data_IF_360409447757
#
_entry.id   IF_360409447757
#
_cell.length_a   1.000
_cell.length_b   1.000
_cell.length_c   1.000
_cell.angle_alpha   90.00
_cell.angle_beta   90.00
_cell.angle_gamma   90.00
#
_symmetry.space_group_name_H-M   'P 1'
#
loop_
_entity.id
_entity.type
_entity.pdbx_description
1 polymer ?
#
# COMPACT_ATOMS: atom_id res chain seq x y z
N UNK A 1 27.49 -11.71 -66.23
CA UNK A 1 27.94 -10.42 -65.66
C UNK A 1 26.85 -10.71 -63.78
N UNK A 2 27.86 -10.45 -62.96
CA UNK A 2 27.89 -10.42 -61.61
C UNK A 2 26.68 -10.38 -61.01
N UNK A 3 26.33 -11.49 -59.85
CA UNK A 3 25.44 -11.54 -59.11
C UNK A 3 25.60 -10.26 -57.69
N UNK A 4 24.69 -9.64 -57.31
CA UNK A 4 24.83 -8.48 -56.53
C UNK A 4 24.13 -9.15 -54.80
N UNK A 5 25.10 -9.27 -54.35
CA UNK A 5 24.97 -9.62 -52.71
C UNK A 5 24.07 -7.98 -52.38
N UNK A 6 22.97 -8.08 -51.69
CA UNK A 6 22.60 -7.02 -51.04
C UNK A 6 23.34 -7.21 -49.42
N UNK A 7 24.50 -6.83 -49.05
CA UNK A 7 24.72 -6.52 -47.58
C UNK A 7 23.67 -6.00 -46.65
N UNK A 8 23.03 -6.66 -45.28
CA UNK A 8 21.99 -6.13 -44.66
C UNK A 8 22.74 -5.53 -43.35
N UNK A 9 23.41 -4.57 -43.46
CA UNK A 9 24.37 -3.78 -42.21
C UNK A 9 22.68 -3.38 -41.62
N UNK A 10 23.19 -4.34 -40.51
CA UNK A 10 22.70 -4.13 -38.81
C UNK A 10 23.40 -3.08 -37.59
N UNK A 11 22.89 -1.54 -37.91
CA UNK A 11 23.25 -0.76 -36.82
C UNK A 11 22.80 -1.13 -35.65
N UNK A 12 23.99 -1.81 -35.09
CA UNK A 12 23.77 -2.31 -33.56
C UNK A 12 23.83 -0.58 -32.74
N UNK A 13 22.29 -0.23 -32.27
CA UNK A 13 21.96 0.37 -30.84
C UNK A 13 22.81 -0.23 -29.98
N UNK A 14 24.03 0.57 -29.50
CA UNK A 14 24.40 0.13 -28.07
C UNK A 14 23.55 0.91 -27.06
N UNK A 15 22.90 0.25 -26.39
CA UNK A 15 22.02 0.43 -25.47
C UNK A 15 23.21 0.77 -24.46
N UNK A 16 23.23 2.26 -23.85
CA UNK A 16 24.25 2.26 -22.78
C UNK A 16 23.22 1.90 -21.29
N UNK A 17 24.09 0.71 -20.80
CA UNK A 17 23.69 -0.18 -20.08
C UNK A 17 24.52 0.51 -18.71
N UNK A 18 23.95 2.02 -17.74
CA UNK A 18 25.20 2.04 -16.64
C UNK A 18 24.91 1.07 -15.94
N UNK A 19 26.08 0.54 -15.93
CA UNK A 19 26.69 0.06 -14.70
C UNK A 19 26.26 0.30 -13.34
N UNK A 20 25.25 -0.59 -12.43
CA UNK A 20 25.29 -0.07 -10.87
C UNK A 20 26.41 0.16 -10.46
N UNK A 21 26.59 1.67 -10.22
CA UNK A 21 27.51 2.49 -9.36
C UNK A 21 28.57 1.58 -8.37
N UNK A 22 29.67 1.04 -7.97
CA UNK A 22 30.38 0.29 -6.76
C UNK A 22 29.61 0.82 -5.94
N UNK A 23 29.27 0.34 -4.84
CA UNK A 23 28.95 0.08 -3.29
C UNK A 23 29.78 1.35 -3.22
N UNK A 24 29.43 3.02 -2.85
CA UNK A 24 30.03 3.83 -1.82
C UNK A 24 30.77 3.42 -0.59
N UNK A 25 31.70 3.55 0.13
CA UNK A 25 31.95 3.25 0.96
C UNK A 25 31.10 4.10 2.23
N UNK A 26 30.59 3.44 3.36
CA UNK A 26 29.82 3.37 4.67
C UNK A 26 30.11 5.33 4.99
N UNK A 27 29.47 5.80 5.19
CA UNK A 27 29.52 7.26 5.66
C UNK A 27 29.45 6.84 7.84
N UNK A 28 30.36 6.45 8.03
CA UNK A 28 30.93 5.97 9.14
C UNK A 28 31.12 6.94 10.12
N UNK A 29 31.32 7.81 9.86
CA UNK A 29 31.90 9.33 10.96
C UNK A 29 30.09 9.40 11.29
N UNK A 30 29.66 10.23 10.20
CA UNK A 30 27.99 10.58 10.49
C UNK A 30 27.09 9.64 11.05
N UNK A 31 27.11 8.36 10.69
CA UNK A 31 26.58 7.50 11.29
C UNK A 31 26.70 7.49 12.74
N UNK A 32 27.83 7.41 13.00
CA UNK A 32 28.76 7.32 14.80
C UNK A 32 28.10 8.80 15.17
N UNK A 33 28.15 9.61 14.90
CA UNK A 33 28.10 10.96 15.58
C UNK A 33 25.75 11.16 15.47
N UNK A 34 25.78 10.75 14.67
CA UNK A 34 23.96 10.49 14.61
C UNK A 34 23.66 9.46 15.31
N UNK A 35 23.72 8.46 15.27
CA UNK A 35 23.30 7.56 16.35
C UNK A 35 23.80 7.77 17.61
N UNK A 36 25.04 8.35 17.51
CA UNK A 36 25.46 8.97 19.12
C UNK A 36 24.61 9.67 19.91
N UNK A 37 24.03 10.79 19.28
CA UNK A 37 22.90 11.82 19.49
C UNK A 37 21.65 10.81 19.70
N UNK A 38 21.59 9.99 18.70
CA UNK A 38 20.08 9.10 18.77
C UNK A 38 20.04 8.96 20.65
N UNK A 39 21.13 7.94 20.74
CA UNK A 39 21.46 7.30 21.99
C UNK A 39 21.43 8.18 23.17
N UNK A 40 21.70 9.49 23.31
CA UNK A 40 22.21 10.10 24.06
C UNK A 40 20.89 11.61 24.07
N UNK A 41 19.64 11.80 23.29
CA UNK A 41 18.76 12.50 23.15
C UNK A 41 17.77 12.47 24.42
N UNK A 42 17.25 13.76 24.58
CA UNK A 42 16.40 14.17 25.17
C UNK A 42 15.22 14.42 24.69
N UNK A 43 14.42 14.39 26.08
CA UNK A 43 13.04 15.15 25.24
C UNK A 43 13.26 16.49 24.71
N UNK A 44 12.36 16.57 23.59
CA UNK A 44 12.41 18.23 22.76
C UNK A 44 13.83 18.00 21.44
N UNK A 45 14.53 17.14 21.71
CA UNK A 45 15.95 17.47 20.81
C UNK A 45 15.56 17.32 19.44
N UNK A 46 16.18 17.78 18.67
CA UNK A 46 16.11 18.04 17.32
C UNK A 46 17.74 17.24 16.24
N UNK A 47 17.56 15.86 15.89
CA UNK A 47 18.83 15.82 15.49
C UNK A 47 18.95 15.99 13.99
N UNK A 48 19.31 16.86 13.69
CA UNK A 48 19.91 17.77 12.29
C UNK A 48 20.71 15.84 11.49
N UNK A 49 20.20 16.48 10.03
CA UNK A 49 20.87 15.67 9.37
C UNK A 49 21.53 16.08 8.28
N UNK A 50 22.23 16.50 7.71
CA UNK A 50 22.90 17.36 6.92
C UNK A 50 22.66 17.08 5.39
N UNK A 51 22.55 17.97 4.62
CA UNK A 51 21.90 17.94 3.15
C UNK A 51 23.34 16.66 2.78
N UNK A 52 22.84 15.79 1.79
CA UNK A 52 23.82 15.21 0.82
C UNK A 52 23.03 13.46 0.88
N UNK A 53 23.93 12.85 0.07
CA UNK A 53 23.28 11.39 0.16
C UNK A 53 24.43 10.63 1.15
N UNK A 54 24.14 9.98 1.94
CA UNK A 54 24.67 9.91 3.33
C UNK A 54 24.58 8.23 3.14
N UNK A 55 25.49 7.38 2.99
CA UNK A 55 25.33 5.41 2.76
C UNK A 55 25.64 4.96 3.90
N UNK A 56 24.78 4.07 4.58
CA UNK A 56 24.79 3.40 5.99
C UNK A 56 24.60 1.95 5.65
N UNK A 57 25.52 1.45 6.71
CA UNK A 57 25.17 -0.16 6.29
C UNK A 57 24.72 -0.82 7.32
N UNK A 58 24.28 0.05 8.11
CA UNK A 58 23.35 -0.47 9.09
C UNK A 58 21.86 0.40 10.08
N UNK A 59 21.05 -0.08 10.35
CA UNK A 59 19.80 1.34 10.70
C UNK A 59 20.12 1.98 11.52
N UNK A 60 19.55 3.52 11.68
CA UNK A 60 19.63 4.08 12.42
C UNK A 60 18.31 4.10 13.52
N UNK A 61 18.77 4.01 14.94
CA UNK A 61 17.70 3.29 15.83
C UNK A 61 17.46 4.49 17.11
N UNK A 62 16.19 5.00 17.98
CA UNK A 62 15.72 5.68 18.33
C UNK A 62 14.90 4.80 19.59
N UNK A 63 15.21 4.71 20.68
CA UNK A 63 14.55 3.81 21.66
C UNK A 63 14.03 4.77 23.01
N UNK A 64 12.93 4.73 22.91
CA UNK A 64 12.19 5.46 24.62
C UNK A 64 12.52 6.70 24.77
N UNK A 65 13.25 7.35 24.66
CA UNK A 65 13.08 8.85 24.30
C UNK A 65 12.36 10.02 23.64
N UNK A 66 10.91 10.12 23.86
CA UNK A 66 9.72 10.96 23.77
C UNK A 66 10.03 11.98 23.12
N UNK A 67 9.61 13.01 22.33
CA UNK A 67 9.88 13.88 21.62
C UNK A 67 11.05 14.45 20.77
N UNK A 68 11.39 13.23 20.08
CA UNK A 68 12.79 13.69 19.66
C UNK A 68 12.38 14.04 18.16
N UNK A 69 12.82 15.05 17.06
CA UNK A 69 12.68 15.49 15.63
C UNK A 69 14.22 15.24 15.31
N UNK A 70 13.94 13.93 13.91
CA UNK A 70 14.77 13.32 13.27
C UNK A 70 14.85 14.19 11.52
N UNK A 71 15.12 15.07 11.72
CA UNK A 71 14.87 16.39 10.58
C UNK A 71 16.40 16.28 9.25
N UNK A 72 16.08 16.33 7.85
CA UNK A 72 16.71 16.35 6.94
C UNK A 72 16.84 17.98 6.57
N UNK A 73 17.24 18.14 5.48
CA UNK A 73 17.63 19.24 4.57
C UNK A 73 16.31 19.93 3.45
N UNK A 74 15.79 18.88 3.86
CA UNK A 74 14.56 18.72 2.04
C UNK A 74 14.48 17.14 2.00
N UNK A 75 13.58 16.77 1.66
CA UNK A 75 13.47 15.33 0.97
C UNK A 75 13.96 15.29 -0.27
N UNK A 76 14.75 16.06 -0.95
CA UNK A 76 15.40 16.24 -1.89
C UNK A 76 17.03 16.77 -1.58
N UNK A 77 16.98 16.70 -0.53
CA UNK A 77 18.16 17.18 -0.20
C UNK A 77 19.12 16.43 0.90
N UNK A 78 18.48 15.69 1.32
CA UNK A 78 19.08 14.66 2.91
C UNK A 78 18.60 13.77 2.06
N UNK A 79 19.27 12.45 1.71
CA UNK A 79 18.95 11.42 1.08
C UNK A 79 20.05 10.10 2.31
N UNK A 80 19.32 9.37 3.03
CA UNK A 80 19.93 8.32 3.53
C UNK A 80 19.80 6.87 2.80
N UNK A 81 21.21 6.47 2.09
CA UNK A 81 20.81 5.41 1.22
C UNK A 81 21.51 4.04 1.94
N UNK A 82 20.79 2.96 1.60
CA UNK A 82 21.36 1.56 2.37
C UNK A 82 21.77 1.06 1.32
N UNK A 83 22.07 1.07 0.56
CA UNK A 83 22.47 0.20 -0.49
C UNK A 83 24.10 -0.20 -0.18
N UNK A 84 23.54 -1.51 -0.03
CA UNK A 84 24.66 -2.38 0.32
C UNK A 84 24.84 -2.64 2.12
N UNK A 85 23.52 -2.71 2.92
CA UNK A 85 23.23 -2.89 3.64
C UNK A 85 23.65 -3.84 4.56
N UNK A 86 24.68 -4.06 5.44
CA UNK A 86 25.19 -5.26 6.20
C UNK A 86 24.87 -5.96 7.14
N UNK A 87 23.99 -4.92 7.89
CA UNK A 87 23.49 -5.35 9.15
C UNK A 87 21.94 -4.83 9.52
N UNK A 88 21.39 -5.63 10.27
CA UNK A 88 20.02 -4.87 10.28
C UNK A 88 18.70 -5.43 9.03
N UNK A 89 17.56 -4.58 8.58
CA UNK A 89 16.51 -4.41 7.30
C UNK A 89 16.55 -3.08 7.24
N UNK A 90 16.41 -2.65 8.47
CA UNK A 90 15.15 -1.30 8.73
C UNK A 90 15.92 0.03 8.10
N UNK A 91 15.57 0.82 7.30
CA UNK A 91 16.55 1.99 7.51
C UNK A 91 16.37 3.22 9.06
N UNK A 92 15.58 3.50 9.08
CA UNK A 92 15.08 3.99 10.32
C UNK A 92 14.44 3.21 11.67
N UNK A 93 14.60 2.82 12.50
CA UNK A 93 13.82 2.04 13.51
C UNK A 93 13.50 2.99 14.77
N UNK A 94 12.24 3.11 14.98
CA UNK A 94 12.12 4.01 16.45
C UNK A 94 10.73 3.24 16.65
N UNK A 95 11.23 3.48 18.04
CA UNK A 95 10.34 2.66 19.09
C UNK A 95 10.01 3.85 20.58
N UNK A 96 9.34 5.00 20.52
CA UNK A 96 9.13 5.98 21.42
C UNK A 96 8.03 7.12 20.62
N UNK A 97 7.30 7.78 21.42
CA UNK A 97 5.99 8.78 21.53
C UNK A 97 6.81 10.16 21.14
N UNK A 98 5.73 10.69 20.29
CA UNK A 98 6.03 12.02 20.19
C UNK A 98 6.85 12.67 19.02
N UNK A 99 7.09 11.12 18.37
CA UNK A 99 8.55 11.36 17.50
C UNK A 99 8.25 12.23 16.45
N UNK A 100 8.74 13.37 15.71
CA UNK A 100 8.57 13.85 14.23
C UNK A 100 9.87 13.64 13.13
N UNK A 101 9.34 12.77 11.92
CA UNK A 101 10.18 12.70 10.89
C UNK A 101 10.19 13.31 10.06
N UNK A 102 11.13 14.45 9.53
CA UNK A 102 10.84 14.99 8.34
C UNK A 102 11.91 15.25 7.71
N UNK A 103 11.77 16.00 6.29
CA UNK A 103 12.82 16.40 4.89
C UNK A 103 14.09 15.47 4.94
N UNK A 104 13.73 14.27 4.90
CA UNK A 104 14.69 13.91 4.77
C UNK A 104 13.90 12.51 3.20
N UNK A 105 15.28 11.79 3.05
CA UNK A 105 14.73 10.26 2.22
C UNK A 105 15.21 9.61 2.37
N UNK A 106 14.64 7.97 2.44
CA UNK A 106 15.27 6.74 2.95
C UNK A 106 15.08 5.94 1.56
N UNK A 107 16.78 5.32 0.97
CA UNK A 107 16.62 4.69 0.32
C UNK A 107 17.34 3.19 0.25
N UNK A 108 16.89 2.13 -0.58
CA UNK A 108 17.43 0.76 -0.61
C UNK A 108 18.15 0.21 0.61
N UNK A 109 16.68 0.60 1.21
CA UNK A 109 17.16 -0.87 2.71
C UNK A 109 16.76 -2.78 2.18
N UNK A 110 17.29 -3.27 2.98
CA UNK A 110 17.19 -4.57 2.96
C UNK A 110 15.49 -5.46 3.48
N UNK A 111 14.96 -4.14 4.17
CA UNK A 111 13.70 -4.67 4.45
C UNK A 111 13.08 -2.62 4.79
N UNK A 112 12.45 -3.07 6.08
CA UNK A 112 11.46 -1.59 5.75
C UNK A 112 12.17 -0.50 6.22
N UNK A 113 11.87 0.63 5.25
CA UNK A 113 12.57 1.60 5.18
C UNK A 113 12.44 2.25 6.51
N UNK A 114 11.13 2.81 6.82
CA UNK A 114 10.89 3.72 8.31
C UNK A 114 9.77 3.02 8.79
N UNK A 115 10.40 2.35 9.86
CA UNK A 115 9.61 1.75 10.73
C UNK A 115 9.76 2.58 12.20
N UNK A 116 8.54 2.81 12.77
CA UNK A 116 8.07 3.45 13.73
C UNK A 116 6.82 2.23 14.72
N UNK A 117 7.10 1.94 15.88
CA UNK A 117 6.29 1.23 16.40
C UNK A 117 6.38 1.07 17.82
N UNK A 118 4.85 0.92 18.36
CA UNK A 118 4.29 0.77 19.49
C UNK A 118 4.77 2.22 19.96
N UNK A 119 4.29 2.85 19.44
CA UNK A 119 4.05 4.81 19.79
C UNK A 119 3.01 5.61 19.97
N UNK A 120 3.44 6.40 20.67
CA UNK A 120 1.84 7.73 20.16
C UNK A 120 2.34 8.63 20.10
N UNK A 121 1.59 9.47 19.11
CA UNK A 121 1.74 10.93 18.55
C UNK A 121 2.96 11.00 17.36
N UNK A 122 2.52 9.86 16.38
CA UNK A 122 3.88 9.69 15.20
C UNK A 122 3.56 10.76 14.37
N UNK A 123 4.43 11.61 13.61
CA UNK A 123 4.36 12.53 12.84
C UNK A 123 5.59 11.86 11.31
N UNK A 124 5.11 11.72 10.11
CA UNK A 124 6.13 11.74 9.09
C UNK A 124 5.38 12.59 7.64
N UNK A 125 6.38 13.77 7.78
CA UNK A 125 6.27 15.01 6.88
C UNK A 125 6.96 15.15 6.38
N UNK A 126 6.95 15.44 4.94
CA UNK A 126 7.53 15.52 3.62
C UNK A 126 8.70 14.54 3.18
N UNK A 127 8.54 13.15 3.79
CA UNK A 127 9.13 12.05 3.64
C UNK A 127 9.50 11.09 2.79
N UNK A 128 10.38 10.73 1.61
CA UNK A 128 10.27 9.62 1.11
C UNK A 128 10.61 8.31 1.40
N UNK A 129 10.25 7.18 0.97
CA UNK A 129 11.25 5.93 1.00
C UNK A 129 10.59 5.32 -0.24
N UNK A 130 12.14 4.18 -1.13
CA UNK A 130 12.52 4.14 -2.04
C UNK A 130 13.38 3.29 -2.30
N UNK A 131 12.47 2.68 -3.42
CA UNK A 131 13.60 1.47 -3.97
C UNK A 131 14.76 1.85 -5.18
N UNK A 132 16.24 2.15 -5.39
CA UNK A 132 16.52 2.96 -6.60
C UNK A 132 16.72 2.12 -7.73
N UNK A 133 16.61 0.72 -7.71
CA UNK A 133 16.83 -0.23 -8.43
C UNK A 133 15.64 -0.87 -9.03
N UNK A 134 14.34 0.17 -8.94
CA UNK A 134 12.97 -0.33 -9.33
C UNK A 134 12.43 -1.58 -8.50
N UNK A 135 10.95 -1.89 -9.50
CA UNK A 135 10.30 -3.38 -8.26
C UNK A 135 11.33 -4.33 -8.41
N UNK A 136 11.40 -4.78 -7.56
CA UNK A 136 11.66 -6.20 -7.25
C UNK A 136 11.14 -7.20 -6.03
N UNK A 137 10.50 -8.17 -6.00
CA UNK A 137 10.49 -8.68 -5.19
C UNK A 137 11.51 -9.26 -3.56
N UNK A 138 12.89 -8.74 -3.95
CA UNK A 138 14.10 -8.51 -3.23
C UNK A 138 14.20 -6.76 -2.10
N UNK A 139 12.94 -6.02 -2.44
CA UNK A 139 13.14 -4.87 -2.32
C UNK A 139 12.41 -5.20 -0.55
N UNK A 140 12.76 -4.28 0.56
CA UNK A 140 11.78 -4.25 1.56
C UNK A 140 10.72 -4.49 1.72
N UNK A 141 9.69 -4.65 2.57
CA UNK A 141 8.64 -4.60 2.19
C UNK A 141 7.64 -3.68 2.13
N UNK A 142 8.00 -2.86 3.29
CA UNK A 142 7.35 -1.36 3.63
C UNK A 142 8.17 -0.17 3.32
N UNK A 143 7.58 0.79 2.75
CA UNK A 143 7.85 2.13 2.36
C UNK A 143 7.76 2.82 3.88
N UNK A 144 7.01 3.20 4.43
CA UNK A 144 6.63 3.91 5.79
C UNK A 144 5.81 3.03 6.33
N UNK A 145 6.44 2.78 7.78
CA UNK A 145 5.57 1.81 8.36
C UNK A 145 5.45 2.02 10.03
N UNK A 146 4.83 2.98 10.40
CA UNK A 146 3.60 2.70 11.29
C UNK A 146 3.05 1.56 11.66
N UNK A 147 3.36 1.47 13.16
CA UNK A 147 2.68 -0.26 13.12
C UNK A 147 2.49 0.07 15.03
N UNK A 148 1.68 -0.84 15.68
CA UNK A 148 0.92 -0.54 16.81
C UNK A 148 0.79 0.55 17.52
N UNK A 149 0.27 1.75 16.59
CA UNK A 149 0.88 3.12 17.15
C UNK A 149 -0.68 3.49 17.58
N UNK A 150 -0.77 4.73 18.99
CA UNK A 150 -1.86 5.94 18.63
C UNK A 150 -1.60 7.00 18.41
N UNK A 151 -2.43 7.78 17.26
CA UNK A 151 -2.08 9.04 16.65
C UNK A 151 -0.74 8.33 15.71
N UNK A 152 -1.19 8.92 14.16
CA UNK A 152 -0.67 8.80 13.39
C UNK A 152 -0.93 9.71 12.46
N UNK A 153 0.09 10.63 11.61
CA UNK A 153 0.05 11.32 11.05
C UNK A 153 0.77 10.90 9.93
N UNK A 154 0.91 10.72 8.45
CA UNK A 154 1.45 11.00 7.44
C UNK A 154 1.39 11.84 6.52
N UNK A 155 1.58 12.73 6.32
CA UNK A 155 2.00 13.91 5.52
C UNK A 155 2.29 14.42 4.50
N UNK A 156 2.10 14.31 3.43
CA UNK A 156 3.54 14.96 2.12
C UNK A 156 4.32 14.15 1.42
N UNK A 157 4.32 12.89 2.22
CA UNK A 157 5.35 11.63 2.05
C UNK A 157 4.94 11.16 0.51
N UNK A 158 6.03 10.31 0.06
CA UNK A 158 6.48 9.58 -1.00
C UNK A 158 6.90 8.33 -0.86
N UNK A 159 6.01 7.29 -1.58
CA UNK A 159 6.82 6.10 -1.13
C UNK A 159 6.55 5.21 -2.45
N UNK A 160 7.90 4.80 -3.31
CA UNK A 160 7.78 3.74 -4.13
C UNK A 160 8.35 2.96 -4.38
N UNK A 161 8.21 1.32 -4.86
CA UNK A 161 8.57 0.36 -5.02
C UNK A 161 9.01 -0.36 -3.87
N UNK A 162 8.08 -0.30 -2.97
CA UNK A 162 8.28 -1.60 -2.04
C UNK A 162 7.37 -3.04 -2.40
N UNK A 163 7.91 -3.86 -2.15
CA UNK A 163 7.52 -5.09 -2.35
C UNK A 163 6.16 -5.09 -1.83
N UNK A 164 5.80 -4.54 -0.95
CA UNK A 164 4.25 -5.39 -0.16
C UNK A 164 3.95 -3.38 -0.20
N UNK A 165 3.90 -2.75 0.80
CA UNK A 165 3.18 -1.29 0.29
C UNK A 165 3.94 -0.18 0.81
N UNK A 166 3.55 0.62 -0.13
CA UNK A 166 4.38 1.72 -0.28
C UNK A 166 4.64 2.60 1.36
N UNK A 167 3.29 2.84 1.63
CA UNK A 167 2.68 3.92 2.58
C UNK A 167 1.55 2.89 3.52
N UNK A 168 1.93 2.07 4.80
CA UNK A 168 1.61 0.78 5.26
C UNK A 168 1.47 1.47 6.79
N UNK A 169 0.27 1.76 7.48
CA UNK A 169 -0.12 1.87 8.62
C UNK A 169 -1.01 0.23 9.53
N UNK A 170 -0.14 -0.02 9.95
CA UNK A 170 -0.97 -1.26 10.99
C UNK A 170 -1.34 -1.37 11.84
N UNK A 171 -2.53 -2.21 12.61
CA UNK A 171 -2.20 -2.16 13.92
C UNK A 171 -2.87 -1.25 14.89
N UNK A 172 -2.83 0.47 14.57
CA UNK A 172 -2.85 1.06 15.09
C UNK A 172 -4.27 1.80 15.01
N UNK A 173 -4.15 3.10 15.77
CA UNK A 173 -5.55 3.77 16.10
C UNK A 173 -5.52 5.21 15.90
N UNK A 174 -6.14 6.00 15.42
CA UNK A 174 -6.63 7.47 15.20
C UNK A 174 -5.29 7.79 14.19
N UNK A 175 -5.07 7.19 13.22
CA UNK A 175 -4.53 7.48 11.86
C UNK A 175 -5.21 8.40 10.75
N UNK A 176 -4.42 9.44 10.13
CA UNK A 176 -4.15 10.40 9.01
C UNK A 176 -3.03 10.20 7.99
N UNK A 177 -3.75 9.91 7.10
CA UNK A 177 -2.68 9.77 5.39
C UNK A 177 -3.55 10.77 5.00
N UNK A 178 -2.31 11.68 4.66
CA UNK A 178 -3.00 12.74 3.39
C UNK A 178 -1.88 13.28 2.64
N UNK A 179 -2.45 13.72 1.81
CA UNK A 179 -1.31 14.72 0.60
C UNK A 179 -0.03 13.68 0.30
N UNK A 180 -0.60 12.55 0.42
CA UNK A 180 0.60 11.61 0.12
C UNK A 180 0.93 10.90 -1.24
N UNK A 181 1.96 10.54 -1.56
CA UNK A 181 2.19 9.98 -3.15
C UNK A 181 2.23 8.50 -3.02
N UNK A 182 1.84 7.64 -3.49
CA UNK A 182 2.47 6.07 -3.23
C UNK A 182 2.33 5.53 -5.13
N UNK A 183 3.08 5.10 -5.15
CA UNK A 183 3.52 4.61 -6.50
C UNK A 183 4.30 3.59 -7.05
N UNK A 184 3.97 3.22 -8.07
CA UNK A 184 4.60 1.64 -8.55
C UNK A 184 5.07 0.67 -7.02
N UNK A 185 4.52 0.79 -6.21
CA UNK A 185 4.43 -0.16 -5.25
C UNK A 185 3.58 -1.71 -5.69
N UNK A 186 3.59 -2.67 -4.66
CA UNK A 186 2.75 -3.76 -4.75
C UNK A 186 1.20 -2.92 -4.35
N UNK A 187 1.23 -2.71 -3.61
CA UNK A 187 0.05 -2.09 -2.79
C UNK A 187 0.76 -0.54 -2.56
N UNK A 188 -0.16 0.75 -2.89
CA UNK A 188 0.17 1.93 -2.70
C UNK A 188 0.09 2.69 -1.57
N UNK A 189 -1.08 1.92 -0.67
CA UNK A 189 -1.86 2.80 0.75
C UNK A 189 -2.62 1.03 1.09
N UNK A 190 -1.78 0.93 2.46
CA UNK A 190 -2.53 -0.01 3.09
C UNK A 190 -2.50 0.27 4.83
N UNK A 191 -3.76 -0.05 5.09
CA UNK A 191 -4.40 0.40 6.37
C UNK A 191 -4.54 -1.07 6.88
N UNK A 192 -4.18 -1.50 8.11
CA UNK A 192 -3.98 -3.16 8.14
C UNK A 192 -4.53 -2.80 9.30
N UNK A 193 -5.47 -3.59 10.11
CA UNK A 193 -6.20 -4.20 11.12
C UNK A 193 -6.10 -2.59 12.23
N UNK A 194 -6.78 -1.11 11.76
CA UNK A 194 -6.57 -0.06 12.43
C UNK A 194 -8.11 0.57 12.62
N UNK A 195 -7.79 1.45 13.44
CA UNK A 195 -9.47 2.01 14.27
C UNK A 195 -8.87 3.21 13.81
N UNK A 196 -10.81 4.21 13.16
CA UNK A 196 -10.29 5.40 13.07
C UNK A 196 -9.16 5.85 12.19
N UNK A 197 -9.29 5.36 11.45
CA UNK A 197 -8.60 5.55 9.86
C UNK A 197 -8.71 6.54 8.70
N UNK A 198 -8.40 7.33 8.55
CA UNK A 198 -8.62 8.68 7.42
C UNK A 198 -7.38 8.35 6.41
N UNK A 199 -7.78 8.26 4.74
CA UNK A 199 -6.80 8.68 3.89
C UNK A 199 -7.68 9.49 2.83
N UNK A 200 -7.02 10.69 2.85
CA UNK A 200 -7.48 11.80 2.45
C UNK A 200 -6.61 12.85 1.24
N UNK A 201 -6.92 12.85 -0.08
CA UNK A 201 -6.29 13.96 -0.67
C UNK A 201 -4.26 13.20 -1.55
N UNK A 202 -4.86 11.65 -1.22
CA UNK A 202 -3.67 11.01 -1.89
C UNK A 202 -3.83 10.80 -3.04
N UNK A 203 -2.15 10.60 -3.66
CA UNK A 203 -2.69 9.66 -5.04
C UNK A 203 -1.64 8.64 -4.89
N UNK A 204 -2.48 7.42 -5.22
CA UNK A 204 -2.31 6.03 -5.19
C UNK A 204 -2.00 5.70 -6.43
N UNK A 205 -0.94 5.56 -7.74
CA UNK A 205 -0.72 5.40 -9.13
C UNK A 205 0.25 4.62 -9.21
N UNK A 206 -0.21 3.21 -10.60
CA UNK A 206 0.67 2.68 -10.93
C UNK A 206 1.27 1.49 -10.33
N UNK A 207 0.23 1.20 -8.49
CA UNK A 207 0.76 0.25 -8.02
C UNK A 207 0.31 -1.58 -8.67
N UNK A 208 0.49 -2.23 -7.64
CA UNK A 208 -0.22 -3.42 -8.31
C UNK A 208 -1.85 -2.70 -7.84
N UNK A 209 -2.19 -2.48 -6.12
CA UNK A 209 -3.28 -2.58 -6.12
C UNK A 209 -3.24 -1.04 -5.27
N UNK A 210 -4.23 0.12 -5.45
CA UNK A 210 -4.07 1.15 -4.86
C UNK A 210 -4.42 1.53 -3.67
N UNK A 211 -5.10 1.03 -2.99
CA UNK A 211 -5.64 1.77 -1.28
C UNK A 211 -5.88 0.25 -0.84
N UNK A 212 -5.70 -0.28 -0.17
CA UNK A 212 -6.30 -0.98 0.63
C UNK A 212 -6.66 -1.36 2.05
N UNK A 213 -7.51 -1.64 2.85
CA UNK A 213 -8.11 -2.12 3.41
C UNK A 213 -8.38 -2.96 4.12
N UNK A 214 -6.92 -3.81 5.11
CA UNK A 214 -7.37 -4.93 5.66
C UNK A 214 -7.51 -5.41 6.72
N UNK A 215 -7.97 -6.46 7.51
CA UNK A 215 -8.21 -7.06 8.59
C UNK A 215 -7.27 -8.34 8.37
N UNK A 216 -6.98 -8.91 9.22
CA UNK A 216 -6.09 -9.58 9.04
C UNK A 216 -5.62 -11.10 10.40
N UNK A 217 -5.88 -12.06 10.07
CA UNK A 217 -6.19 -12.83 11.23
C UNK A 217 -4.30 -13.07 12.52
N UNK A 218 -4.67 -13.79 13.48
CA UNK A 218 -3.56 -13.73 14.49
C UNK A 218 -2.68 -11.95 14.81
N UNK A 219 -3.13 -11.19 14.30
CA UNK A 219 -2.42 -9.59 15.03
C UNK A 219 -3.12 -9.37 16.07
N UNK A 220 -2.24 -8.81 17.03
CA UNK A 220 -2.32 -7.82 18.47
C UNK A 220 -3.66 -7.21 18.38
N UNK A 221 -3.61 -6.35 17.39
CA UNK A 221 -4.93 -5.15 17.76
C UNK A 221 -6.34 -6.14 17.47
N UNK A 222 -6.36 -6.99 16.87
CA UNK A 222 -7.71 -7.90 16.37
C UNK A 222 -8.61 -7.07 15.53
N UNK A 223 -9.83 -6.80 15.09
CA UNK A 223 -10.17 -6.58 14.07
C UNK A 223 -10.24 -4.91 14.23
N UNK A 224 -9.71 -4.19 13.13
CA UNK A 224 -10.11 -2.57 12.80
C UNK A 224 -11.42 -2.63 12.25
N UNK A 225 -11.69 -1.67 12.31
CA UNK A 225 -13.07 -0.69 11.84
C UNK A 225 -13.42 0.92 11.83
N UNK A 226 -13.83 1.41 11.17
CA UNK A 226 -14.05 2.86 11.02
C UNK A 226 -13.20 3.29 10.18
N UNK A 227 -12.78 3.57 8.90
CA UNK A 227 -12.12 3.88 8.02
C UNK A 227 -12.17 4.54 6.80
N UNK A 228 -12.02 5.85 6.92
CA UNK A 228 -12.22 6.54 5.76
C UNK A 228 -11.39 6.77 4.35
N UNK A 229 -12.01 6.66 3.41
CA UNK A 229 -11.06 6.69 2.00
C UNK A 229 -11.23 7.41 1.47
N UNK A 230 -11.45 8.65 1.03
CA UNK A 230 -11.63 9.60 0.57
C UNK A 230 -11.20 11.20 0.15
N UNK A 231 -11.40 11.62 -1.72
CA UNK A 231 -10.91 12.38 -2.17
C UNK A 231 -9.31 12.40 -2.71
N UNK A 232 -9.10 10.99 -3.30
CA UNK A 232 -8.29 10.70 -3.43
C UNK A 232 -7.98 10.49 -5.05
N UNK A 233 -6.50 10.41 -5.63
CA UNK A 233 -6.66 10.04 -7.21
C UNK A 233 -6.03 8.39 -7.07
N UNK A 234 -6.78 7.76 -7.12
CA UNK A 234 -6.37 6.31 -7.50
C UNK A 234 -6.27 6.09 -9.32
N UNK A 235 -5.03 5.60 -9.49
CA UNK A 235 -4.83 5.97 -11.05
C UNK A 235 -4.22 4.52 -11.56
N UNK A 236 -4.46 3.86 -12.48
CA UNK A 236 -3.94 3.19 -13.05
C UNK A 236 -2.94 1.95 -12.56
N UNK A 237 -3.87 1.57 -11.61
CA UNK A 237 -2.79 1.02 -10.40
C UNK A 237 -2.93 -0.72 -11.13
N UNK A 238 -2.13 -0.49 -12.49
CA UNK A 238 -1.96 -1.73 -13.22
C UNK A 238 -0.49 -2.68 -13.32
N UNK A 239 0.45 -2.33 -11.85
CA UNK A 239 1.67 -2.69 -12.10
C UNK A 239 1.74 -4.20 -12.28
N UNK A 240 2.61 -4.72 -12.20
CA UNK A 240 2.74 -6.21 -11.79
C UNK A 240 3.35 -6.72 -10.48
N UNK A 241 2.54 -7.55 -10.31
CA UNK A 241 2.27 -7.97 -8.68
C UNK A 241 3.98 -8.37 -8.78
N UNK A 242 5.03 -7.74 -7.67
CA UNK A 242 6.14 -8.47 -7.42
C UNK A 242 6.35 -8.95 -5.81
N UNK A 243 4.90 -8.92 -5.33
CA UNK A 243 5.45 -9.44 -3.40
C UNK A 243 6.14 -10.61 -3.87
N UNK A 244 7.21 -10.82 -2.57
CA UNK A 244 7.28 -12.28 -2.05
C UNK A 244 5.78 -13.33 -2.21
N UNK A 245 6.20 -14.64 -2.98
CA UNK A 245 5.17 -15.27 -2.73
C UNK A 245 5.36 -15.66 -1.27
N UNK A 246 3.92 -16.25 -0.72
CA UNK A 246 3.69 -16.58 0.65
C UNK A 246 2.43 -15.63 1.39
N UNK A 247 3.42 -13.76 0.80
CA UNK A 247 2.22 -12.87 1.21
C UNK A 247 1.07 -12.53 0.66
N UNK A 248 0.07 -12.11 1.62
CA UNK A 248 -1.22 -11.93 1.52
C UNK A 248 -1.03 -10.84 0.29
N UNK A 249 -0.32 -9.99 0.31
CA UNK A 249 -0.90 -8.72 -1.00
C UNK A 249 -0.19 -9.27 -2.83
N UNK A 250 0.90 -10.44 -2.15
CA UNK A 250 0.81 -11.51 -3.51
C UNK A 250 -0.13 -12.16 -4.20
N UNK A 251 -1.20 -12.03 -3.29
CA UNK A 251 -2.83 -12.39 -4.00
C UNK A 251 -3.22 -11.55 -5.07
N UNK A 252 -2.79 -9.75 -4.75
CA UNK A 252 -3.46 -8.63 -5.05
C UNK A 252 -3.44 -8.89 -7.15
N UNK A 253 -4.12 -8.38 -7.48
CA UNK A 253 -4.50 -8.56 -9.04
C UNK A 253 -4.04 -7.52 -9.31
N UNK A 254 -2.97 -7.29 -10.42
CA UNK A 254 -3.00 -6.05 -10.87
C UNK A 254 -4.04 -5.18 -11.50
N UNK A 255 -4.24 -4.07 -11.38
CA UNK A 255 -5.17 -3.64 -11.88
C UNK A 255 -6.80 -3.09 -10.91
N UNK A 256 -6.08 -3.14 -9.65
CA UNK A 256 -7.26 -3.06 -8.46
C UNK A 256 -7.22 -1.88 -7.57
N UNK A 257 -7.93 -1.05 -8.06
CA UNK A 257 -8.45 -0.05 -7.42
C UNK A 257 -8.16 0.20 -5.91
N UNK A 258 -9.35 -0.22 -5.38
CA UNK A 258 -9.53 -0.32 -3.79
C UNK A 258 -9.78 -1.69 -3.54
N UNK A 259 -9.66 -2.13 -2.39
CA UNK A 259 -9.90 -3.33 -1.80
C UNK A 259 -10.04 -2.82 0.06
N UNK A 260 -11.55 -3.78 0.52
CA UNK A 260 -12.15 -4.13 1.23
C UNK A 260 -11.77 -5.28 1.90
N UNK A 261 -11.03 -5.92 2.96
CA UNK A 261 -10.98 -7.54 3.19
C UNK A 261 -11.37 -7.13 4.49
N UNK A 262 -12.23 -8.02 4.81
CA UNK A 262 -12.53 -8.62 6.15
C UNK A 262 -13.02 -6.87 6.82
N UNK A 263 -13.11 -6.03 6.31
CA UNK A 263 -13.01 -4.66 7.08
C UNK A 263 -14.58 -4.23 7.25
N UNK A 264 -14.54 -3.34 8.19
CA UNK A 264 -15.63 -3.01 9.00
C UNK A 264 -15.74 -1.48 9.16
N UNK A 265 -17.27 -0.71 9.04
CA UNK A 265 -17.57 0.12 8.73
C UNK A 265 -16.56 1.20 8.26
N UNK A 266 -16.33 0.87 6.34
CA UNK A 266 -15.39 1.59 5.76
C UNK A 266 -16.87 2.82 4.99
N UNK A 267 -15.96 3.84 5.04
CA UNK A 267 -16.93 4.70 4.08
C UNK A 267 -15.69 5.28 3.04
N UNK A 268 -16.02 5.23 1.62
CA UNK A 268 -15.08 5.41 0.72
C UNK A 268 -15.93 6.67 -0.56
N UNK A 269 -15.57 7.80 -0.88
CA UNK A 269 -16.21 9.08 -1.10
C UNK A 269 -15.36 10.00 -1.77
N UNK A 270 -15.79 10.48 -2.97
CA UNK A 270 -15.35 11.40 -3.21
C UNK A 270 -13.77 11.12 -4.19
N UNK A 271 -13.61 10.05 -4.55
CA UNK A 271 -12.44 9.21 -5.19
C UNK A 271 -12.67 9.12 -6.34
N UNK A 272 -11.67 9.61 -7.25
CA UNK A 272 -10.75 9.45 -8.77
C UNK A 272 -10.34 7.89 -8.84
N UNK A 273 -10.84 7.08 -9.34
CA UNK A 273 -10.91 6.00 -9.11
C UNK A 273 -10.59 5.18 -10.75
N UNK A 274 -9.36 5.41 -11.91
CA UNK A 274 -9.56 5.88 -13.18
C UNK A 274 -8.25 4.49 -13.62
N UNK A 275 -8.89 3.94 -14.66
CA UNK A 275 -8.00 2.95 -15.77
C UNK A 275 -7.39 1.59 -15.16
N UNK A 276 -8.18 1.25 -14.23
CA UNK A 276 -7.98 -0.04 -13.32
C UNK A 276 -8.20 -1.40 -14.39
N UNK A 277 -7.21 -2.34 -14.76
CA UNK A 277 -7.36 -3.05 -15.92
C UNK A 277 -8.32 -4.26 -15.38
N UNK A 278 -8.37 -4.53 -14.08
CA UNK A 278 -9.09 -5.75 -13.15
C UNK A 278 -10.25 -5.17 -12.52
N UNK A 279 -10.26 -4.37 -11.86
CA UNK A 279 -11.41 -3.74 -10.78
C UNK A 279 -11.09 -2.18 -10.37
N UNK A 280 -12.03 -1.72 -10.21
CA UNK A 280 -12.19 -0.65 -9.29
C UNK A 280 -12.32 -0.58 -7.91
N UNK A 281 -12.90 -1.23 -7.10
CA UNK A 281 -12.84 -1.58 -5.95
C UNK A 281 -13.41 -2.89 -5.61
N UNK A 282 -12.76 -3.72 -4.26
CA UNK A 282 -13.09 -5.23 -4.30
C UNK A 282 -13.97 -5.02 -2.51
N UNK A 283 -15.06 -5.86 -2.45
CA UNK A 283 -15.64 -5.83 -1.04
C UNK A 283 -15.35 -7.22 -0.72
N UNK A 284 -14.66 -7.58 0.31
CA UNK A 284 -14.61 -9.21 0.20
C UNK A 284 -14.54 -9.63 1.64
N UNK A 285 -14.63 -10.90 1.97
CA UNK A 285 -14.56 -11.41 2.98
C UNK A 285 -13.00 -12.53 2.78
N UNK A 286 -12.56 -12.47 4.00
CA UNK A 286 -11.15 -13.18 3.97
C UNK A 286 -11.33 -14.57 4.11
N UNK A 287 -12.63 -15.07 4.14
CA UNK A 287 -12.70 -15.87 3.48
C UNK A 287 -12.73 -17.13 1.92
N UNK A 288 -12.57 -15.53 0.75
CA UNK A 288 -12.50 -15.76 -0.49
C UNK A 288 -10.72 -16.32 -0.76
N UNK A 289 -9.90 -15.82 0.45
CA UNK A 289 -8.65 -15.88 0.21
C UNK A 289 -8.50 -17.69 0.74
N UNK A 290 -9.47 -18.33 0.86
CA UNK A 290 -9.06 -19.48 1.40
C UNK A 290 -8.34 -20.26 2.28
N UNK A 291 -7.46 -19.11 2.89
CA UNK A 291 -6.10 -19.41 3.71
C UNK A 291 -6.94 -19.80 5.05
N UNK A 292 -6.13 -20.73 6.19
CA UNK A 292 -6.84 -20.69 7.29
C UNK A 292 -6.12 -19.69 8.74
N UNK A 293 -7.02 -19.92 9.24
CA UNK A 293 -6.96 -19.19 10.56
C UNK A 293 -7.33 -20.05 11.61
N UNK A 294 -6.29 -19.15 13.08
CA UNK A 294 -6.84 -20.33 14.59
C UNK A 294 -7.25 -19.28 14.79
N UNK A 295 -6.87 -17.94 14.81
CA UNK A 295 -7.28 -16.85 15.91
C UNK A 295 -9.43 -16.43 15.93
N UNK A 296 -9.61 -17.25 16.91
CA UNK A 296 -10.82 -17.25 17.84
C UNK A 296 -11.91 -15.70 17.53
N UNK A 297 -11.15 -14.77 17.71
CA UNK A 297 -11.42 -13.56 18.01
C UNK A 297 -11.55 -12.66 16.59
N UNK A 298 -10.97 -13.34 15.52
CA UNK A 298 -10.97 -12.85 14.29
C UNK A 298 -12.18 -12.81 13.74
N UNK A 299 -12.31 -12.04 12.85
CA UNK A 299 -14.04 -11.47 12.29
C UNK A 299 -13.86 -11.42 10.77
N UNK A 300 -13.66 -12.19 10.10
CA UNK A 300 -13.08 -12.46 8.38
C UNK A 300 -14.22 -11.60 7.53
N UNK A 301 -15.76 -11.43 8.15
CA UNK A 301 -16.15 -10.86 7.10
C UNK A 301 -16.29 -9.48 6.99
N UNK A 302 -16.80 -8.89 6.11
CA UNK A 302 -17.34 -7.94 5.07
C UNK A 302 -18.10 -7.33 5.56
N UNK A 303 -18.51 -5.82 6.39
CA UNK A 303 -19.57 -5.58 6.56
C UNK A 303 -19.78 -3.82 6.73
N UNK A 304 -20.22 -3.11 6.54
CA UNK A 304 -21.37 -1.50 6.83
C UNK A 304 -20.42 -0.95 5.89
N UNK A 305 -19.93 -1.16 4.73
CA UNK A 305 -18.83 -0.71 3.61
C UNK A 305 -20.47 0.56 3.06
N UNK A 306 -19.84 1.45 2.57
CA UNK A 306 -20.54 2.59 2.36
C UNK A 306 -19.81 3.24 1.08
N UNK A 307 -20.24 3.34 -0.11
CA UNK A 307 -19.38 3.60 -1.54
C UNK A 307 -20.05 4.56 -2.15
N UNK A 308 -20.01 5.86 -1.91
CA UNK A 308 -20.63 6.95 -2.79
C UNK A 308 -20.01 7.98 -2.96
N UNK A 309 -20.53 8.59 -4.14
CA UNK A 309 -19.49 9.76 -4.97
C UNK A 309 -18.46 9.79 -4.85
N UNK A 310 -18.08 8.39 -5.92
CA UNK A 310 -17.22 7.97 -6.60
C UNK A 310 -17.28 8.03 -8.02
N UNK A 311 -15.88 8.59 -8.94
CA UNK A 311 -15.31 8.53 -9.84
C UNK A 311 -15.06 6.93 -10.61
N UNK A 312 -15.57 6.37 -11.09
CA UNK A 312 -14.91 5.02 -11.62
C UNK A 312 -14.55 5.19 -13.19
N UNK A 313 -13.68 5.59 -13.80
CA UNK A 313 -13.45 5.13 -15.12
C UNK A 313 -12.37 3.94 -15.52
N UNK A 314 -12.97 2.89 -16.61
CA UNK A 314 -12.77 2.24 -16.96
C UNK A 314 -11.92 1.98 -18.57
N UNK A 315 -11.03 1.73 -18.59
CA UNK A 315 -10.00 1.55 -19.85
C UNK A 315 -10.50 0.10 -20.34
N UNK A 316 -10.75 0.15 -21.51
CA UNK A 316 -10.77 -1.17 -22.53
C UNK A 316 -9.44 -2.06 -22.27
N UNK A 317 -9.28 -2.98 -21.27
CA UNK A 317 -8.55 -3.80 -21.15
C UNK A 317 -8.74 -5.25 -20.76
N UNK A 318 -7.89 -5.90 -20.77
CA UNK A 318 -7.99 -7.22 -20.25
C UNK A 318 -7.89 -7.45 -18.63
N UNK A 319 -8.66 -8.35 -17.94
CA UNK A 319 -7.91 -7.99 -16.62
C UNK A 319 -6.71 -9.05 -16.54
N UNK A 320 -6.51 -8.87 -15.34
CA UNK A 320 -5.17 -9.87 -14.93
C UNK A 320 -5.41 -11.38 -15.51
N UNK A 321 -4.05 -11.99 -15.83
CA UNK A 321 -4.39 -12.93 -16.22
C UNK A 321 -2.89 -13.75 -14.82
N UNK A 322 -2.16 -12.93 -14.15
CA UNK A 322 -1.50 -13.59 -13.55
C UNK A 322 -2.16 -14.29 -12.16
N UNK A 323 -2.98 -13.85 -11.87
CA UNK A 323 -3.63 -14.25 -10.41
C UNK A 323 -4.96 -14.27 -10.40
N UNK A 324 -5.54 -15.35 -9.84
CA UNK A 324 -6.52 -15.83 -9.92
C UNK A 324 -7.93 -15.21 -9.84
N UNK A 325 -7.79 -14.01 -8.59
CA UNK A 325 -8.74 -13.03 -8.95
C UNK A 325 -8.94 -12.58 -10.51
N UNK A 326 -8.08 -11.93 -10.98
CA UNK A 326 -7.90 -11.22 -12.31
C UNK A 326 -8.13 -12.69 -13.80
N UNK A 327 -8.45 -13.66 -13.33
CA UNK A 327 -8.83 -14.94 -13.70
C UNK A 327 -9.84 -15.26 -13.87
N UNK A 328 -10.78 -15.04 -12.87
CA UNK A 328 -11.97 -15.34 -12.25
C UNK A 328 -12.75 -14.15 -12.92
N UNK A 329 -12.18 -12.57 -13.07
CA UNK A 329 -13.00 -11.91 -13.57
C UNK A 329 -13.04 -12.20 -15.25
N UNK A 330 -11.94 -12.64 -15.88
CA UNK A 330 -11.55 -12.60 -17.61
C UNK A 330 -13.18 -13.88 -17.58
N UNK A 331 -13.29 -14.96 -16.64
CA UNK A 331 -13.54 -16.11 -16.91
C UNK A 331 -15.50 -15.47 -16.96
N UNK A 332 -15.96 -14.93 -15.91
CA UNK A 332 -16.92 -14.52 -15.50
C UNK A 332 -17.97 -13.55 -16.22
N UNK A 333 -16.98 -12.44 -16.77
CA UNK A 333 -17.04 -11.46 -16.83
C UNK A 333 -16.66 -10.83 -18.26
N UNK A 334 -16.13 -11.92 -19.06
CA UNK A 334 -16.30 -12.42 -20.58
C UNK A 334 -14.56 -11.42 -21.16
N UNK A 335 -14.08 -11.11 -20.11
CA UNK A 335 -12.47 -10.09 -20.13
C UNK A 335 -13.01 -8.51 -19.85
N UNK A 336 -14.18 -8.20 -19.47
CA UNK A 336 -14.73 -7.20 -18.92
C UNK A 336 -13.75 -6.60 -17.29
N UNK A 337 -13.36 -5.24 -17.14
CA UNK A 337 -13.19 -5.02 -15.68
C UNK A 337 -14.50 -4.82 -15.13
N UNK A 338 -14.67 -4.62 -14.05
CA UNK A 338 -15.34 -4.54 -13.27
C UNK A 338 -15.29 -2.71 -12.24
N UNK A 339 -16.44 -2.35 -11.88
CA UNK A 339 -16.12 -1.29 -11.00
C UNK A 339 -16.38 -2.25 -9.52
N UNK A 340 -17.78 -2.33 -9.29
CA UNK A 340 -18.00 -2.82 -7.99
C UNK A 340 -17.14 -4.52 -8.05
N UNK A 341 -17.26 -4.72 -7.60
CA UNK A 341 -16.80 -6.36 -7.18
C UNK A 341 -17.09 -6.80 -5.64
N UNK A 342 -18.20 -7.57 -5.45
CA UNK A 342 -18.19 -7.68 -4.06
C UNK A 342 -18.71 -9.34 -4.21
N UNK A 343 -17.95 -10.12 -2.73
CA UNK A 343 -18.14 -11.41 -2.63
C UNK A 343 -18.80 -12.52 -2.97
N UNK A 344 -19.81 -11.76 -1.87
CA UNK A 344 -21.08 -11.82 -1.69
C UNK A 344 -20.92 -13.15 -0.72
N UNK A 345 -20.28 -12.97 0.32
CA UNK A 345 -19.79 -14.16 1.42
C UNK A 345 -20.61 -13.56 2.87
N UNK A 346 -21.52 -13.96 3.17
CA UNK A 346 -22.59 -13.99 4.32
C UNK A 346 -22.24 -14.38 5.81
N UNK A 347 -22.41 -13.20 6.55
CA UNK A 347 -22.14 -13.88 8.48
C UNK A 347 -23.62 -14.11 8.44
N UNK A 348 -23.75 -15.71 9.15
CA UNK A 348 -25.20 -15.86 9.18
C UNK A 348 -25.89 -15.31 10.95
N UNK A 349 -25.16 -14.60 11.57
CA UNK A 349 -25.08 -13.47 12.52
C UNK A 349 -25.71 -12.85 12.43
N UNK A 350 -25.98 -12.15 11.32
CA UNK A 350 -25.96 -10.57 10.78
C UNK A 350 -27.72 -10.96 10.30
N UNK A 351 -28.62 -9.85 10.23
CA UNK A 351 -30.07 -10.11 9.87
C UNK A 351 -29.95 -10.48 8.89
N UNK A 352 -30.77 -11.69 8.47
CA UNK A 352 -31.54 -11.67 6.98
C UNK A 352 -32.13 -11.18 6.08
N UNK A 353 -31.85 -10.98 4.78
CA UNK A 353 -32.39 -10.02 3.89
C UNK A 353 -31.93 -10.13 2.69
N UNK A 354 -31.89 -8.83 2.00
CA UNK A 354 -31.41 -8.94 0.11
C UNK A 354 -29.91 -8.30 0.12
N UNK A 355 -29.53 -7.74 2.03
CA UNK A 355 -28.31 -7.07 1.84
C UNK A 355 -27.97 -6.93 3.71
N UNK A 356 -27.54 -8.31 3.94
CA UNK A 356 -27.30 -8.19 5.52
C UNK A 356 -26.10 -7.81 5.93
N UNK A 357 -25.02 -7.46 4.84
CA UNK A 357 -23.77 -7.13 5.44
C UNK A 357 -23.97 -5.42 4.84
N UNK A 358 -24.93 -5.22 5.13
CA UNK A 358 -24.97 -3.79 4.54
C UNK A 358 -24.14 -2.66 4.30
N UNK A 359 -24.11 -3.25 2.60
CA UNK A 359 -23.14 -2.45 1.61
C UNK A 359 -23.88 -1.81 0.97
N UNK A 360 -24.12 -0.05 0.80
CA UNK A 360 -24.62 0.93 0.80
C UNK A 360 -23.58 1.34 -0.66
N UNK A 361 -24.09 1.25 -2.07
CA UNK A 361 -23.59 1.79 -2.86
C UNK A 361 -24.52 2.93 -3.64
N UNK A 362 -24.05 3.79 -3.90
CA UNK A 362 -24.04 5.32 -4.53
C UNK A 362 -23.67 6.07 -4.85
N UNK A 363 -23.19 5.58 -6.60
CA UNK A 363 -22.12 6.51 -8.12
C UNK A 363 -23.17 7.22 -8.38
N UNK A 364 -22.43 7.98 -9.11
CA UNK A 364 -23.02 9.50 -9.35
C UNK A 364 -23.48 8.85 -11.36
N UNK A 365 -22.23 8.01 -11.43
CA UNK A 365 -22.65 7.67 -13.21
C UNK A 365 -23.25 6.84 -13.42
N UNK A 366 -23.33 6.55 -15.15
CA UNK A 366 -24.93 5.73 -15.15
C UNK A 366 -23.56 4.35 -15.89
N UNK A 367 -24.31 3.21 -15.96
CA UNK A 367 -23.60 2.31 -16.28
C UNK A 367 -22.14 1.33 -15.64
N UNK A 368 -22.57 1.54 -14.30
CA UNK A 368 -21.65 1.21 -13.28
C UNK A 368 -21.60 -0.10 -13.27
N UNK A 369 -20.31 -0.99 -13.61
CA UNK A 369 -20.03 -2.36 -13.65
C UNK A 369 -20.43 -3.04 -12.20
N UNK A 370 -21.56 -3.31 -11.64
CA UNK A 370 -21.43 -4.32 -10.46
C UNK A 370 -21.74 -5.59 -10.41
N UNK A 371 -20.86 -5.99 -9.68
CA UNK A 371 -21.42 -7.61 -9.19
C UNK A 371 -20.91 -8.14 -8.28
N UNK A 372 -21.98 -8.99 -7.36
CA UNK A 372 -22.02 -10.02 -6.32
C UNK A 372 -21.55 -11.61 -7.14
N UNK A 373 -20.68 -11.50 -6.44
CA UNK A 373 -20.11 -13.00 -7.21
C UNK A 373 -20.91 -14.18 -6.24
N UNK A 374 -21.58 -14.03 -5.68
CA UNK A 374 -21.63 -15.47 -4.96
C UNK A 374 -20.63 -16.54 -4.87
N UNK A 375 -19.48 -16.42 -4.29
CA UNK A 375 -18.27 -16.64 -3.75
C UNK A 375 -18.42 -18.06 -2.85
N UNK A 376 -19.35 -17.80 -2.33
CA UNK A 376 -19.31 -19.19 -1.03
C UNK A 376 -20.44 -19.97 -2.01
N UNK A 377 -20.60 -20.24 -3.24
CA UNK A 377 -21.47 -21.12 -3.94
C UNK A 377 -21.08 -21.55 -5.01
N UNK A 378 -19.80 -21.53 -5.50
CA UNK A 378 -18.93 -21.47 -6.24
C UNK A 378 -19.33 -20.48 -7.27
N UNK A 379 -19.71 -19.26 -7.03
CA UNK A 379 -19.95 -18.31 -8.44
C UNK A 379 -21.45 -19.11 -8.75
N UNK A 380 -22.53 -19.74 -8.83
CA UNK A 380 -23.56 -20.32 -9.02
C UNK A 380 -24.81 -19.33 -9.60
N UNK A 381 -24.47 -18.09 -8.79
CA UNK A 381 -25.91 -17.40 -8.39
C UNK A 381 -25.21 -15.53 -9.35
N UNK A 382 -24.23 -15.26 -9.70
CA UNK A 382 -23.25 -13.78 -9.59
C UNK A 382 -24.53 -12.94 -10.38
N UNK A 383 -24.87 -12.00 -9.46
CA UNK A 383 -25.55 -11.08 -9.59
C UNK A 383 -25.37 -9.30 -9.98
N UNK A 384 -25.77 -8.95 -11.01
CA UNK A 384 -25.14 -7.80 -11.37
C UNK A 384 -26.05 -6.53 -11.48
N UNK A 385 -27.75 -6.87 -9.93
CA UNK A 385 -28.74 -6.10 -10.06
C UNK A 385 -28.15 -5.22 -8.51
N UNK A 386 -28.16 -3.35 -8.94
CA UNK A 386 -27.38 -2.56 -7.99
C UNK A 386 -28.51 -2.63 -6.97
N UNK A 387 -29.78 -2.82 -7.25
CA UNK A 387 -30.72 -2.31 -6.55
C UNK A 387 -30.60 -2.94 -5.08
N UNK A 388 -30.25 -3.93 -4.60
CA UNK A 388 -30.28 -4.34 -3.18
C UNK A 388 -29.23 -3.96 -2.52
N UNK A 389 -28.50 -3.17 -3.37
CA UNK A 389 -27.31 -2.56 -2.43
C UNK A 389 -27.56 -0.71 -2.52
N UNK A 390 -28.62 -0.18 -3.11
CA UNK A 390 -28.72 1.52 -3.20
C UNK A 390 -28.53 1.77 -1.69
N UNK A 391 -27.95 2.47 -1.57
CA UNK A 391 -27.85 3.68 -0.58
C UNK A 391 -29.40 3.72 0.43
N UNK A 392 -29.66 4.11 1.30
CA UNK A 392 -31.48 3.97 1.68
C UNK A 392 -31.48 5.61 2.54
#
# INVERSE_FOLDING_TARGET
MKFIQIALLLALCAACSSKPAAPEEPDTALYNDLQTQLINAKPGDIIKIPAGTHYFDRPLLLDGVKGVTIQGAGKDQTILSFLGQKAGAEGLKITADSVLIQDLTVTDTKGDAIRVQDAKNVTLRNVKATWSGGAKASNGGYGLYPVGCDGVLIDKCEASFASDAGIYVGQSRNVLVTNSYAHENVAGIEIENCTDAEVRYCRAEKNTGGILVFDLPNLPAGNGKSCKIHHNKIINNNHRNFAPEGNIVATVAPGTGMIFLAAKDVEAHHNEVIGHKTMGAAIASYHITQLKWDDKNYDPFTYDIKLHNNHFERKRAIPDLSKDFGKMVNVYFKGKPQDILYDGILDDKRPKGNNPMNICIDQPQNGLRFANIDAANDFKNIQTDLKPYQCK
#
